data_IF_617744249655
#
_entry.id   IF_617744249655
#
_cell.length_a   1.000
_cell.length_b   1.000
_cell.length_c   1.000
_cell.angle_alpha   90.00
_cell.angle_beta   90.00
_cell.angle_gamma   90.00
#
_symmetry.space_group_name_H-M   'P 1'
#
loop_
_entity.id
_entity.type
_entity.pdbx_description
1 polymer ?
#
# COMPACT_ATOMS: atom_id res chain seq x y z
N UNK A 1 -47.94 -4.26 -18.95
CA UNK A 1 -47.45 -5.12 -18.40
C UNK A 1 -45.72 -4.93 -18.75
N UNK A 2 -45.62 -4.76 -16.55
CA UNK A 2 -44.27 -4.26 -16.43
C UNK A 2 -43.53 -5.50 -16.50
N UNK A 3 -42.20 -5.73 -16.83
CA UNK A 3 -41.14 -6.48 -16.67
C UNK A 3 -40.44 -5.81 -15.50
N UNK A 4 -40.32 -5.80 -14.01
CA UNK A 4 -39.20 -5.22 -13.35
C UNK A 4 -38.61 -6.50 -12.43
N UNK A 5 -37.64 -7.14 -13.48
CA UNK A 5 -36.93 -7.93 -12.62
C UNK A 5 -35.80 -7.65 -11.91
N UNK A 6 -36.05 -7.06 -10.46
CA UNK A 6 -35.36 -6.41 -9.48
C UNK A 6 -34.03 -7.54 -9.79
N UNK A 7 -32.83 -7.43 -10.00
CA UNK A 7 -31.48 -8.25 -10.16
C UNK A 7 -31.42 -8.02 -8.79
N UNK A 8 -31.34 -9.06 -8.16
CA UNK A 8 -30.39 -9.31 -7.44
C UNK A 8 -29.35 -8.55 -6.32
N UNK A 9 -30.10 -8.65 -5.25
CA UNK A 9 -29.77 -8.47 -3.84
C UNK A 9 -28.15 -8.76 -3.48
N UNK A 10 -27.25 -8.80 -4.03
CA UNK A 10 -25.87 -9.57 -4.13
C UNK A 10 -25.34 -9.07 -3.00
N UNK A 11 -25.87 -9.50 -1.53
CA UNK A 11 -25.22 -9.01 -0.18
C UNK A 11 -23.81 -9.61 -0.40
N UNK A 12 -22.56 -9.25 -1.20
CA UNK A 12 -21.32 -9.55 -0.93
C UNK A 12 -21.02 -9.09 0.79
N UNK A 13 -20.81 -9.92 1.28
CA UNK A 13 -20.55 -9.79 2.57
C UNK A 13 -19.23 -9.59 2.61
N UNK A 14 -18.95 -8.25 2.52
CA UNK A 14 -17.30 -8.28 2.51
C UNK A 14 -16.84 -8.82 3.64
N UNK A 15 -15.56 -9.95 3.43
CA UNK A 15 -15.28 -10.77 4.80
C UNK A 15 -14.79 -9.69 5.77
N UNK A 16 -14.74 -9.50 6.95
CA UNK A 16 -14.28 -8.92 7.90
C UNK A 16 -13.03 -9.19 7.63
N UNK A 17 -12.76 -7.32 7.63
CA UNK A 17 -11.21 -6.64 7.44
C UNK A 17 -10.56 -6.76 8.46
N UNK A 18 -9.49 -7.84 8.68
CA UNK A 18 -8.83 -7.97 9.64
C UNK A 18 -7.49 -6.28 9.58
N UNK A 19 -7.92 -6.06 11.07
CA UNK A 19 -7.41 -4.71 11.02
C UNK A 19 -6.16 -4.83 10.74
N UNK A 20 -5.68 -4.08 10.21
CA UNK A 20 -4.03 -4.21 9.73
C UNK A 20 -3.35 -3.19 10.92
N UNK A 21 -2.15 -4.42 10.95
CA UNK A 21 -1.12 -3.67 11.90
C UNK A 21 -0.84 -2.42 11.45
N UNK A 22 -0.86 -1.45 12.81
CA UNK A 22 -0.84 0.08 12.76
C UNK A 22 1.54 -0.19 13.20
N UNK A 23 1.81 0.43 12.41
CA UNK A 23 3.20 0.44 12.77
C UNK A 23 3.87 2.33 13.27
N UNK A 24 3.79 2.20 14.30
CA UNK A 24 4.73 3.74 14.60
C UNK A 24 6.12 3.43 14.11
N UNK A 25 6.74 4.40 13.44
CA UNK A 25 8.04 4.57 12.48
C UNK A 25 8.53 5.71 13.12
N UNK A 26 9.77 5.92 13.46
CA UNK A 26 10.60 7.01 13.91
C UNK A 26 11.84 7.22 12.44
N UNK A 27 11.58 8.63 11.71
CA UNK A 27 12.05 8.98 11.10
C UNK A 27 13.00 10.06 11.40
N UNK A 28 14.71 10.14 11.23
CA UNK A 28 15.34 11.79 10.58
C UNK A 28 14.45 12.94 10.47
N UNK A 29 14.46 13.69 10.27
CA UNK A 29 13.68 15.48 10.33
C UNK A 29 13.60 15.41 8.59
N UNK A 30 14.60 15.40 7.80
CA UNK A 30 15.27 15.71 6.44
C UNK A 30 14.52 14.40 5.80
N UNK A 31 14.45 12.99 5.99
CA UNK A 31 13.95 11.91 5.66
C UNK A 31 12.28 12.02 5.68
N UNK A 32 11.74 12.57 7.12
CA UNK A 32 10.28 12.87 7.21
C UNK A 32 10.02 13.65 5.80
N UNK A 33 10.71 15.27 5.97
CA UNK A 33 10.43 15.98 4.95
C UNK A 33 10.11 16.01 3.49
N UNK A 34 11.31 15.21 3.30
CA UNK A 34 11.85 14.48 1.66
C UNK A 34 10.43 13.37 1.68
N UNK A 35 9.97 12.72 2.32
CA UNK A 35 8.75 11.61 2.11
C UNK A 35 7.49 12.57 2.17
N UNK A 36 7.32 13.43 2.46
CA UNK A 36 6.08 14.31 2.73
C UNK A 36 6.20 15.27 1.08
N UNK A 37 7.51 15.99 1.01
CA UNK A 37 7.47 15.92 -0.38
C UNK A 37 7.36 14.98 -1.80
N UNK A 38 8.00 14.14 -1.62
CA UNK A 38 7.40 13.12 -2.64
C UNK A 38 5.72 12.29 -2.36
N UNK A 39 4.94 12.38 -1.42
CA UNK A 39 3.85 11.77 -1.10
C UNK A 39 3.18 12.96 -1.96
N UNK A 40 2.98 14.84 -1.56
CA UNK A 40 2.35 15.25 -2.24
C UNK A 40 2.86 15.46 -3.82
N UNK A 41 3.84 15.67 -4.42
CA UNK A 41 4.10 15.30 -5.57
C UNK A 41 3.28 14.14 -6.66
N UNK A 42 3.57 13.06 -5.92
CA UNK A 42 2.64 11.63 -6.58
C UNK A 42 0.93 11.90 -5.94
N UNK A 43 0.16 13.22 -5.14
CA UNK A 43 -0.73 13.23 -4.95
C UNK A 43 -1.43 11.88 -4.07
N UNK A 44 -0.17 11.16 -2.76
CA UNK A 44 -0.57 10.32 -2.19
C UNK A 44 -0.36 10.26 -0.75
N UNK A 45 -1.35 9.13 -0.06
CA UNK A 45 -0.96 9.69 1.29
C UNK A 45 0.34 9.59 1.83
N UNK A 46 0.78 9.67 3.02
CA UNK A 46 2.21 9.74 3.47
C UNK A 46 2.71 7.85 4.10
N UNK A 47 1.48 7.22 4.19
CA UNK A 47 0.98 6.11 4.58
C UNK A 47 1.04 5.50 3.70
N UNK A 48 0.82 5.73 2.41
CA UNK A 48 0.97 4.48 0.87
C UNK A 48 2.31 5.44 0.29
N UNK A 49 3.02 6.49 0.46
CA UNK A 49 4.42 6.56 -0.18
C UNK A 49 5.47 5.83 0.97
N UNK A 50 5.21 5.92 2.05
CA UNK A 50 6.24 4.70 2.45
C UNK A 50 6.65 3.49 2.15
N UNK A 51 5.01 3.06 2.42
CA UNK A 51 4.76 1.55 1.52
C UNK A 51 5.37 0.71 -0.07
N UNK A 52 5.35 1.69 -0.99
CA UNK A 52 5.91 1.85 -2.32
C UNK A 52 7.36 1.94 -1.46
N UNK A 53 8.01 2.87 -1.26
CA UNK A 53 9.36 3.21 -1.05
C UNK A 53 9.80 1.97 -0.93
N UNK A 54 9.26 0.86 0.83
CA UNK A 54 9.91 -0.39 1.26
C UNK A 54 9.70 -1.34 0.26
N UNK A 55 8.50 -1.31 -0.37
CA UNK A 55 7.96 -2.54 -1.58
C UNK A 55 9.58 -2.17 -2.25
N UNK A 56 9.95 -0.90 -3.08
CA UNK A 56 10.65 -0.78 -3.78
C UNK A 56 12.34 -1.29 -3.39
N UNK A 57 12.44 -0.67 -2.02
CA UNK A 57 13.68 -1.82 -1.13
C UNK A 57 14.20 -2.58 -1.35
N UNK A 58 12.98 -3.45 -1.02
CA UNK A 58 13.00 -5.20 -1.25
C UNK A 58 13.02 -5.76 -2.70
N UNK A 59 12.42 -5.09 -3.57
CA UNK A 59 12.39 -5.07 -5.02
C UNK A 59 14.10 -5.24 -5.53
N UNK A 60 14.40 -3.89 -5.22
CA UNK A 60 16.00 -3.59 -5.29
C UNK A 60 17.04 -4.74 -4.61
N UNK A 61 16.98 -4.74 -3.61
CA UNK A 61 17.44 -5.75 -2.84
C UNK A 61 17.69 -7.28 -3.45
N UNK A 62 16.65 -7.87 -3.77
CA UNK A 62 16.43 -9.29 -4.69
C UNK A 62 16.86 -9.08 -6.00
N UNK A 63 16.78 -8.00 -7.12
CA UNK A 63 17.83 -8.06 -8.02
C UNK A 63 18.95 -7.63 -7.83
N UNK A 64 19.60 -7.40 -6.63
CA UNK A 64 21.60 -6.77 -6.29
C UNK A 64 21.48 -8.30 -5.72
N UNK A 65 20.65 -8.78 -5.14
CA UNK A 65 21.12 -10.35 -4.34
C UNK A 65 21.69 -11.40 -5.31
N UNK A 66 23.42 -11.23 -5.44
CA UNK A 66 23.72 -12.14 -6.49
C UNK A 66 23.70 -13.90 -5.93
N UNK A 67 23.42 -14.41 -6.42
CA UNK A 67 23.15 -15.81 -6.10
C UNK A 67 24.73 -16.55 -5.87
N UNK A 68 24.21 -16.39 -4.57
CA UNK A 68 25.32 -17.35 -3.64
C UNK A 68 25.45 -18.74 -4.28
N UNK A 69 26.67 -18.95 -5.25
CA UNK A 69 27.15 -19.82 -5.90
C UNK A 69 27.23 -20.79 -5.09
N UNK A 70 26.29 -21.83 -4.81
CA UNK A 70 26.41 -23.41 -3.59
C UNK A 70 27.73 -24.61 -4.17
#
# INVERSE_FOLDING_TARGET
>A
MLLTAIMEKGRRRKAPRQPRPVLRVVLDEAVAQRIETLAKTESRSISNQISVLIAEAFAQRDRTATPRAA
#
